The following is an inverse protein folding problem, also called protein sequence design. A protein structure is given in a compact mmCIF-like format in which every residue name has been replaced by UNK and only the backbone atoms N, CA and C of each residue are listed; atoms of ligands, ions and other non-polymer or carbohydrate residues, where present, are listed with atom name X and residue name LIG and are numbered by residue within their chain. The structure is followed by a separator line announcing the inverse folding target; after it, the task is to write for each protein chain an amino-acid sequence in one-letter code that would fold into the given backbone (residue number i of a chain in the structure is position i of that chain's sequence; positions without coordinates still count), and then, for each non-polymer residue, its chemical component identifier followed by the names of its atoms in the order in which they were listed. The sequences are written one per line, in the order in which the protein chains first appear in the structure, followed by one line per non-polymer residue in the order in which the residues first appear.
data_IF_787150872539
#
_entry.id   IF_787150872539
#
_cell.length_a   1.000
_cell.length_b   1.000
_cell.length_c   1.000
_cell.angle_alpha   90.00
_cell.angle_beta   90.00
_cell.angle_gamma   90.00
#
_symmetry.space_group_name_H-M   'P 1'
#
loop_
_entity.id
_entity.type
_entity.pdbx_description
1 polymer ?
#
# COMPACT_ATOMS: atom_id res chain seq x y z
N UNK A 1 -10.64 -11.96 -13.41
CA UNK A 1 -10.97 -11.16 -12.82
C UNK A 1 -10.40 -10.55 -11.43
N UNK A 2 -9.04 -9.91 -11.33
CA UNK A 2 -8.77 -9.52 -10.37
C UNK A 2 -9.14 -8.34 -9.55
N UNK A 3 -9.70 -8.47 -8.47
CA UNK A 3 -10.86 -7.99 -7.39
C UNK A 3 -9.95 -6.98 -7.08
N UNK A 4 -11.20 -6.02 -6.61
CA UNK A 4 -10.33 -4.66 -5.91
C UNK A 4 -9.89 -5.41 -4.36
N UNK A 5 -10.12 -6.76 -3.75
CA UNK A 5 -9.71 -7.55 -2.43
C UNK A 5 -8.65 -7.91 -2.75
N UNK A 6 -8.11 -8.67 -4.14
CA UNK A 6 -6.92 -9.42 -3.96
C UNK A 6 -5.37 -8.24 -4.45
N UNK A 7 -5.57 -7.14 -5.14
CA UNK A 7 -5.07 -5.73 -4.45
C UNK A 7 -4.74 -5.70 -2.97
N UNK A 8 -5.58 -5.57 -2.56
CA UNK A 8 -5.55 -5.15 -0.99
C UNK A 8 -4.62 -6.08 0.00
N UNK A 9 -4.98 -7.39 0.04
CA UNK A 9 -3.69 -8.89 0.51
C UNK A 9 -2.61 -8.28 -0.47
N UNK A 10 -2.23 -8.31 -1.38
CA UNK A 10 -0.81 -7.95 -1.92
C UNK A 10 -0.19 -7.24 -1.27
N UNK A 11 -0.68 -5.52 -1.23
CA UNK A 11 0.28 -4.51 -0.65
C UNK A 11 0.06 -5.24 1.04
N UNK A 12 -1.20 -6.15 1.68
CA UNK A 12 -0.62 -6.22 2.66
C UNK A 12 0.65 -6.92 2.63
N UNK A 13 0.98 -8.33 2.29
CA UNK A 13 1.75 -9.30 2.13
C UNK A 13 3.12 -8.32 1.71
N UNK A 14 3.61 -6.79 0.46
CA UNK A 14 4.14 -6.49 0.72
C UNK A 14 4.73 -5.64 1.95
N UNK A 15 3.81 -4.69 2.79
CA UNK A 15 4.24 -4.56 3.84
C UNK A 15 4.97 -5.40 4.91
N UNK A 16 4.34 -6.40 4.92
CA UNK A 16 4.76 -7.96 6.08
C UNK A 16 6.06 -8.11 5.41
N UNK A 17 5.91 -8.58 3.80
CA UNK A 17 7.55 -8.55 4.28
C UNK A 17 8.94 -7.35 4.02
N UNK A 18 8.17 -6.20 3.75
CA UNK A 18 9.20 -5.27 3.56
C UNK A 18 9.43 -4.32 5.38
N UNK A 19 8.72 -5.09 6.25
CA UNK A 19 8.34 -4.40 7.34
C UNK A 19 7.54 -2.36 6.95
N UNK A 20 8.13 -1.92 6.29
CA UNK A 20 7.43 -0.66 5.53
C UNK A 20 8.23 -0.48 4.44
N UNK A 21 7.13 0.08 3.83
CA UNK A 21 7.45 -0.13 1.78
C UNK A 21 6.58 1.57 1.89
N UNK A 22 7.21 2.68 0.12
CA UNK A 22 6.54 3.64 0.04
C UNK A 22 5.74 3.16 -1.33
N UNK A 23 4.49 4.28 -1.70
CA UNK A 23 3.97 4.23 -2.65
C UNK A 23 4.71 3.25 -3.85
N UNK A 24 5.88 3.82 -4.49
CA UNK A 24 6.68 3.41 -5.58
C UNK A 24 7.15 2.09 -5.19
N UNK A 25 7.86 1.41 -4.35
CA UNK A 25 8.01 0.04 -3.49
C UNK A 25 6.61 -0.68 -4.02
N UNK A 26 5.53 -0.54 -3.76
CA UNK A 26 4.41 -1.37 -3.79
C UNK A 26 3.89 -1.52 -5.54
N UNK A 27 4.29 -0.34 -5.66
CA UNK A 27 3.80 -0.18 -7.49
C UNK A 27 5.31 -0.86 -8.36
N UNK A 28 6.23 -0.42 -7.84
CA UNK A 28 7.31 -1.85 -8.40
C UNK A 28 7.24 -3.20 -8.12
N UNK A 29 6.18 -4.12 -7.19
CA UNK A 29 5.62 -5.28 -6.96
C UNK A 29 4.36 -5.35 -7.35
N UNK A 30 3.72 -4.41 -7.53
CA UNK A 30 2.27 -4.48 -8.10
C UNK A 30 1.95 -3.64 -9.23
N UNK A 31 2.67 -4.15 -10.66
CA UNK A 31 2.76 -3.39 -11.55
C UNK A 31 1.34 -3.55 -12.28
N UNK A 32 -0.02 -4.08 -11.62
CA UNK A 32 -1.31 -4.13 -12.53
C UNK A 32 -1.85 -3.07 -12.60
N UNK A 33 -1.78 -2.21 -11.42
CA UNK A 33 -2.33 -0.93 -11.28
C UNK A 33 -1.12 0.31 -11.46
N UNK A 34 -1.67 1.87 -11.17
CA UNK A 34 -0.77 2.82 -10.88
C UNK A 34 -0.82 3.41 -9.83
N UNK A 35 0.45 3.94 -9.48
CA UNK A 35 0.28 4.49 -8.29
C UNK A 35 -0.62 5.12 -7.52
N UNK A 36 -1.55 5.84 -7.98
CA UNK A 36 -2.57 6.42 -7.89
C UNK A 36 -3.78 5.59 -7.35
N UNK A 37 -3.84 4.38 -7.98
CA UNK A 37 -4.48 3.27 -7.36
C UNK A 37 -4.39 3.03 -6.35
N UNK A 38 -2.63 2.43 -6.01
CA UNK A 38 -2.12 2.00 -4.89
C UNK A 38 -2.32 3.14 -3.80
N UNK A 39 -2.13 4.50 -4.24
CA UNK A 39 -2.14 5.71 -2.83
C UNK A 39 -3.77 5.58 -2.15
N UNK A 40 -5.05 5.27 -3.31
CA UNK A 40 -6.21 5.56 -2.73
C UNK A 40 -6.47 4.30 -2.22
N UNK A 41 -6.02 2.74 -2.29
CA UNK A 41 -6.07 1.84 -1.14
C UNK A 41 -5.28 1.83 -0.03
N UNK A 42 -3.76 2.57 -0.48
CA UNK A 42 -3.55 2.81 1.06
C UNK A 42 -4.54 3.81 1.70
N UNK A 43 -4.81 5.11 1.59
CA UNK A 43 -5.72 5.75 1.91
C UNK A 43 -6.52 5.16 2.68
N UNK A 44 -7.75 3.91 1.48
CA UNK A 44 -8.56 3.42 2.50
C UNK A 44 -8.54 2.46 3.59
N UNK A 45 -7.31 1.62 3.36
CA UNK A 45 -6.80 0.73 4.70
C UNK A 45 -6.25 1.35 6.04
N UNK A 46 -5.29 3.02 5.93
CA UNK A 46 -5.96 3.66 6.62
C UNK A 46 -7.02 3.94 7.45
N UNK A 47 -7.65 4.77 6.69
CA UNK A 47 -9.23 4.67 7.28
C UNK A 47 -9.90 3.26 8.14
N UNK A 48 -9.27 2.02 7.64
CA UNK A 48 -9.77 1.02 8.47
C UNK A 48 -8.92 0.45 9.46
N UNK A 49 -8.12 1.82 9.63
CA UNK A 49 -6.76 1.06 10.76
C UNK A 49 -5.84 -0.51 10.41
N UNK A 50 -5.59 -0.62 9.25
CA UNK A 50 -5.23 -1.42 8.86
C UNK A 50 -3.37 -1.44 8.48
N UNK A 51 -3.32 -0.15 7.99
CA UNK A 51 -1.95 0.42 7.89
C UNK A 51 -1.77 1.76 7.95
N UNK A 52 -0.78 2.12 8.59
CA UNK A 52 -0.07 3.26 9.03
C UNK A 52 1.02 3.99 8.07
N UNK A 53 0.69 5.18 8.18
CA UNK A 53 1.24 6.42 7.33
C UNK A 53 2.21 7.04 8.54
N UNK A 54 3.73 6.92 7.55
CA UNK A 54 4.87 7.57 8.53
C UNK A 54 5.56 8.73 7.07
N UNK A 55 5.79 9.42 8.08
CA UNK A 55 6.36 10.46 7.31
C UNK A 55 5.54 11.90 6.72
N UNK A 56 6.36 12.75 5.82
CA UNK A 56 5.52 14.01 5.55
C UNK A 56 5.79 14.20 4.02
N UNK A 57 4.90 14.16 3.37
CA UNK A 57 4.49 14.43 2.06
C UNK A 57 5.20 13.36 0.96
N UNK A 58 5.86 13.55 0.33
CA UNK A 58 6.35 12.92 -1.20
C UNK A 58 7.27 11.39 -0.65
N UNK A 59 7.72 11.44 0.81
CA UNK A 59 8.54 10.01 1.13
C UNK A 59 7.69 9.19 1.88
N UNK A 60 6.45 9.32 1.93
CA UNK A 60 5.66 8.70 2.82
C UNK A 60 5.65 7.24 2.91
N UNK A 61 6.31 6.06 4.59
CA UNK A 61 5.86 4.92 3.75
C UNK A 61 5.22 4.75 5.05
N UNK A 62 5.04 3.08 4.48
CA UNK A 62 3.77 2.71 5.12
C UNK A 62 4.06 1.39 5.53
N UNK A 63 3.04 1.51 6.98
CA UNK A 63 3.70 0.01 8.12
C UNK A 63 2.15 -0.17 7.81
N UNK A 64 2.14 -2.13 8.29
CA UNK A 64 1.08 -2.53 9.47
C UNK A 64 1.04 -1.99 10.80
N UNK A 65 -0.33 -2.07 11.49
CA UNK A 65 -0.46 -1.88 12.73
C UNK A 65 -0.20 -2.93 13.29
#
# INVERSE_FOLDING_TARGET
STSALDRRERINTVLEAKGQANIKDIAAIITDCSEKTIQRELNAMIEDNVVKRHGERRWSTYSLF
#
